data_IF_521576739409
#
_entry.id   IF_521576739409
#
_cell.length_a   1.000
_cell.length_b   1.000
_cell.length_c   1.000
_cell.angle_alpha   90.00
_cell.angle_beta   90.00
_cell.angle_gamma   90.00
#
_symmetry.space_group_name_H-M   'P 1'
#
loop_
_entity.id
_entity.type
_entity.pdbx_description
1 polymer ?
#
# COMPACT_ATOMS: atom_id res chain seq x y z
N UNK A 1 -7.13 32.98 2.83
CA UNK A 1 -5.37 33.19 2.61
C UNK A 1 -5.04 34.60 2.05
N UNK A 2 -4.28 35.17 2.30
CA UNK A 2 -3.37 36.16 1.71
C UNK A 2 -3.42 36.63 0.29
N UNK A 3 -3.45 37.67 0.20
CA UNK A 3 -3.75 37.81 -1.19
C UNK A 3 -2.56 37.76 -2.10
N UNK A 4 -1.31 37.50 -1.83
CA UNK A 4 -0.54 37.01 -2.74
C UNK A 4 -0.22 35.58 -2.81
N UNK A 5 -0.84 34.94 -1.63
CA UNK A 5 -0.68 33.48 -1.69
C UNK A 5 -1.89 32.88 -2.49
N UNK A 6 -3.07 33.74 -2.40
CA UNK A 6 -3.98 33.45 -3.46
C UNK A 6 -3.50 33.92 -5.21
N UNK A 7 -3.22 34.72 -5.15
CA UNK A 7 -2.35 34.98 -6.85
C UNK A 7 -1.86 33.94 -7.03
N UNK A 8 -0.87 33.70 -6.42
CA UNK A 8 -0.11 32.62 -6.56
C UNK A 8 -0.51 31.20 -6.93
N UNK A 9 -1.30 31.13 -6.46
CA UNK A 9 -2.28 29.51 -6.09
C UNK A 9 -3.42 29.47 -7.15
N UNK A 10 -3.83 30.49 -7.85
CA UNK A 10 -4.74 30.88 -8.89
C UNK A 10 -3.40 30.79 -10.44
N UNK A 11 -2.47 31.26 -9.96
CA UNK A 11 -1.47 31.30 -11.19
C UNK A 11 -1.45 29.96 -11.80
N UNK A 12 -0.91 28.84 -10.41
CA UNK A 12 -0.25 27.66 -10.49
C UNK A 12 -1.41 26.63 -11.19
N UNK A 13 -2.61 27.22 -10.57
CA UNK A 13 -3.71 26.30 -10.79
C UNK A 13 -4.07 26.33 -12.34
N UNK A 14 -4.14 27.61 -13.18
CA UNK A 14 -4.31 27.91 -14.67
C UNK A 14 -2.71 27.66 -15.24
N UNK A 15 -1.37 26.71 -14.74
CA UNK A 15 -0.74 26.31 -15.26
C UNK A 15 0.17 27.84 -15.85
N UNK A 16 -0.04 28.95 -15.25
CA UNK A 16 0.93 30.27 -15.83
C UNK A 16 2.05 30.16 -14.96
N UNK A 17 2.96 30.73 -15.74
CA UNK A 17 4.22 31.13 -14.87
C UNK A 17 4.36 32.56 -14.82
N UNK A 18 4.95 32.87 -13.71
CA UNK A 18 5.12 34.53 -13.02
C UNK A 18 4.96 35.41 -14.50
N UNK A 19 6.49 34.79 -15.29
CA UNK A 19 6.03 35.98 -16.33
C UNK A 19 4.82 36.12 -17.62
N UNK A 20 4.27 35.25 -17.77
CA UNK A 20 2.93 35.12 -17.97
C UNK A 20 2.04 36.23 -17.52
N UNK A 21 2.00 35.91 -16.03
CA UNK A 21 0.82 37.02 -15.04
C UNK A 21 1.77 38.35 -14.81
N UNK A 22 2.72 38.49 -15.04
CA UNK A 22 3.40 39.82 -14.96
C UNK A 22 3.43 40.80 -16.38
N UNK A 23 3.46 39.88 -17.93
CA UNK A 23 3.19 40.88 -18.82
C UNK A 23 2.06 41.65 -18.80
N UNK A 24 3.03 42.70 -19.13
CA UNK A 24 1.73 43.93 -19.86
C UNK A 24 1.03 44.73 -18.49
N UNK A 25 1.79 44.00 -17.02
CA UNK A 25 0.91 44.75 -16.11
C UNK A 25 2.60 45.54 -14.79
N UNK A 26 2.77 44.60 -14.78
CA UNK A 26 3.97 44.40 -13.67
C UNK A 26 5.37 43.89 -13.70
N UNK A 27 6.40 44.09 -12.90
CA UNK A 27 7.59 43.69 -13.37
C UNK A 27 7.90 42.03 -12.44
N UNK A 28 8.42 40.60 -13.21
CA UNK A 28 8.51 39.60 -12.81
C UNK A 28 8.90 39.49 -11.23
N UNK A 29 10.07 40.41 -10.92
CA UNK A 29 10.23 40.53 -9.76
C UNK A 29 9.51 41.01 -8.41
N UNK A 30 9.05 41.84 -8.71
CA UNK A 30 7.73 42.97 -8.46
C UNK A 30 6.54 41.38 -7.90
N UNK A 31 5.88 41.19 -9.36
CA UNK A 31 5.30 39.94 -9.18
C UNK A 31 5.55 38.78 -7.53
N UNK A 32 6.69 38.32 -8.02
CA UNK A 32 7.27 36.91 -7.37
C UNK A 32 7.70 37.67 -5.52
N UNK A 33 7.79 38.99 -5.29
CA UNK A 33 7.82 39.76 -3.99
C UNK A 33 5.92 39.82 -3.09
N UNK A 34 5.40 40.23 -3.93
CA UNK A 34 3.94 40.17 -3.91
C UNK A 34 3.40 38.36 -3.61
N UNK A 35 3.67 37.98 -4.68
CA UNK A 35 2.70 36.43 -3.96
C UNK A 35 3.72 35.63 -2.81
N UNK A 36 5.01 36.26 -2.50
CA UNK A 36 5.86 35.81 -1.10
C UNK A 36 5.18 36.54 -0.05
N UNK A 37 4.61 37.28 -0.03
CA UNK A 37 3.92 38.51 0.34
C UNK A 37 5.16 39.51 1.30
N UNK A 38 5.98 39.33 0.40
CA UNK A 38 6.78 40.40 0.61
C UNK A 38 6.73 41.50 0.27
N UNK A 39 6.06 42.20 -0.35
CA UNK A 39 5.36 43.56 -1.02
C UNK A 39 3.99 43.74 -0.84
N UNK A 40 3.29 44.27 -0.18
CA UNK A 40 1.94 45.22 -0.06
C UNK A 40 1.97 45.89 -1.88
N UNK A 41 0.55 45.29 -2.42
CA UNK A 41 0.99 46.25 -3.77
C UNK A 41 -0.23 46.63 -3.41
N UNK A 42 -0.37 48.27 -4.22
CA UNK A 42 -1.42 49.25 -4.38
C UNK A 42 -2.87 47.98 -4.57
N UNK A 43 -3.79 48.78 -4.57
CA UNK A 43 -5.09 47.98 -4.60
C UNK A 43 -5.41 47.90 -6.51
N UNK A 44 -4.96 49.03 -7.21
CA UNK A 44 -5.05 48.67 -8.80
C UNK A 44 -4.22 47.48 -9.00
N UNK A 45 -2.82 47.47 -9.09
CA UNK A 45 -1.86 46.21 -8.85
C UNK A 45 -2.89 44.66 -8.54
N UNK A 46 -3.61 44.69 -7.48
CA UNK A 46 -4.01 43.50 -7.25
C UNK A 46 -5.60 43.48 -8.57
N UNK A 47 -6.31 44.56 -8.52
CA UNK A 47 -7.40 44.48 -9.45
C UNK A 47 -6.82 44.07 -10.99
N UNK A 48 -5.84 44.53 -11.32
CA UNK A 48 -5.41 44.04 -12.87
C UNK A 48 -5.10 42.80 -12.63
N UNK A 49 -3.71 42.08 -11.38
CA UNK A 49 -3.86 40.97 -11.71
C UNK A 49 -4.61 39.60 -10.98
N UNK A 50 -6.15 40.44 -10.72
CA UNK A 50 -7.45 39.46 -10.60
C UNK A 50 -7.84 39.38 -11.54
N UNK A 51 -8.21 40.74 -12.27
CA UNK A 51 -8.79 40.63 -13.36
C UNK A 51 -7.94 39.45 -14.95
N UNK A 52 -6.55 39.78 -14.74
CA UNK A 52 -5.95 38.38 -15.33
C UNK A 52 -5.71 37.14 -15.24
N UNK A 53 -6.19 36.98 -14.07
CA UNK A 53 -6.65 35.98 -13.35
C UNK A 53 -8.05 35.05 -13.54
N UNK A 54 -8.94 36.14 -14.29
CA UNK A 54 -10.25 35.59 -13.87
C UNK A 54 -11.45 35.73 -12.14
N UNK A 55 -10.17 36.26 -10.99
CA UNK A 55 -11.03 36.11 -9.57
C UNK A 55 -11.44 37.34 -9.34
N UNK A 56 -12.13 37.45 -8.25
CA UNK A 56 -12.34 38.75 -7.23
C UNK A 56 -11.01 38.99 -6.27
N UNK A 57 -10.91 39.89 -5.73
CA UNK A 57 -10.29 40.77 -5.00
C UNK A 57 -10.29 40.30 -3.34
N UNK A 58 -11.97 40.09 -3.13
CA UNK A 58 -12.32 39.68 -2.06
C UNK A 58 -12.62 38.09 -2.35
N UNK A 59 -11.99 37.08 -1.10
CA UNK A 59 -12.60 35.98 -1.19
C UNK A 59 -13.54 35.85 -0.58
N UNK A 60 -14.74 34.89 -1.35
CA UNK A 60 -16.08 34.21 -0.84
C UNK A 60 -15.77 32.89 0.18
N UNK A 61 -16.08 33.01 0.96
CA UNK A 61 -15.79 32.22 2.46
C UNK A 61 -17.36 31.21 2.01
N UNK A 62 -17.03 29.88 1.35
CA UNK A 62 -18.05 29.10 1.37
C UNK A 62 -18.31 27.73 2.53
N UNK A 63 -18.85 27.75 3.67
CA UNK A 63 -18.07 26.73 4.51
C UNK A 63 -19.15 25.71 4.35
N UNK A 64 -20.09 25.98 3.68
CA UNK A 64 -21.18 24.59 3.36
C UNK A 64 -19.74 23.59 2.22
N UNK A 65 -19.59 24.08 0.95
CA UNK A 65 -18.64 23.63 0.29
C UNK A 65 -17.38 22.83 0.75
N UNK A 66 -16.76 23.39 2.21
CA UNK A 66 -15.47 22.96 2.39
C UNK A 66 -15.82 21.76 3.86
N UNK A 67 -17.16 21.97 4.09
CA UNK A 67 -17.55 20.83 5.28
C UNK A 67 -18.25 19.61 4.01
N UNK A 68 -18.52 19.74 2.79
CA UNK A 68 -18.91 18.59 1.54
C UNK A 68 -17.65 17.95 1.36
N UNK A 69 -16.42 18.93 1.55
CA UNK A 69 -15.56 18.39 0.90
C UNK A 69 -14.83 17.29 1.92
N UNK A 70 -14.67 17.51 3.32
CA UNK A 70 -14.19 16.99 4.64
C UNK A 70 -15.12 15.87 4.77
N UNK A 71 -16.47 15.93 4.35
CA UNK A 71 -17.17 14.82 4.37
C UNK A 71 -16.96 13.90 3.06
N UNK A 72 -16.56 14.35 2.08
CA UNK A 72 -15.64 13.32 0.76
C UNK A 72 -14.76 13.07 1.28
N UNK A 73 -13.61 13.28 1.55
CA UNK A 73 -12.49 13.01 2.44
C UNK A 73 -12.86 11.82 3.67
N UNK A 74 -13.57 12.10 4.75
CA UNK A 74 -13.88 10.78 4.87
C UNK A 74 -14.37 9.64 4.42
N UNK A 75 -15.09 10.07 3.76
CA UNK A 75 -15.66 8.40 3.18
C UNK A 75 -14.76 7.84 2.49
N UNK A 76 -13.40 8.64 1.84
CA UNK A 76 -12.50 7.97 1.47
C UNK A 76 -11.44 7.40 2.48
N UNK A 77 -11.28 7.66 3.58
CA UNK A 77 -11.04 6.79 4.73
C UNK A 77 -11.77 5.93 5.13
N UNK A 78 -12.82 6.16 5.04
CA UNK A 78 -14.55 4.73 5.47
C UNK A 78 -14.00 3.72 4.01
N UNK A 79 -13.42 4.02 3.28
CA UNK A 79 -13.66 3.03 2.20
C UNK A 79 -14.64 2.84 1.42
N UNK A 80 -15.82 3.80 1.51
CA UNK A 80 -16.81 3.60 0.80
C UNK A 80 -17.17 3.67 -0.96
N UNK A 81 -16.30 3.37 -1.36
CA UNK A 81 -15.46 3.81 -2.74
C UNK A 81 -17.03 4.14 -3.45
N UNK A 82 -18.10 3.62 -3.71
CA UNK A 82 -19.03 3.78 -4.59
C UNK A 82 -19.65 5.54 -4.26
N UNK A 83 -19.61 5.78 -3.21
CA UNK A 83 -20.12 6.53 -2.48
C UNK A 83 -19.06 7.89 -2.96
N UNK A 84 -17.99 7.73 -2.94
CA UNK A 84 -16.83 8.75 -3.14
C UNK A 84 -16.86 9.10 -4.73
N UNK A 85 -16.82 7.73 -5.94
CA UNK A 85 -16.90 7.97 -6.91
C UNK A 85 -18.79 8.82 -7.41
N UNK A 86 -19.40 8.44 -6.60
CA UNK A 86 -20.91 9.35 -7.19
C UNK A 86 -20.63 10.31 -7.09
N UNK A 87 -19.85 10.93 -5.78
CA UNK A 87 -19.95 12.66 -5.56
C UNK A 87 -18.45 13.07 -6.04
N UNK A 88 -17.37 12.40 -6.51
CA UNK A 88 -16.38 13.11 -7.14
C UNK A 88 -16.92 14.84 -8.77
N UNK A 89 -18.01 13.96 -9.02
CA UNK A 89 -18.38 14.76 -10.32
C UNK A 89 -18.75 15.62 -10.33
N UNK A 90 -19.69 16.27 -8.89
CA UNK A 90 -20.53 16.92 -8.17
C UNK A 90 -19.34 17.72 -7.50
N UNK A 91 -18.54 17.47 -6.77
CA UNK A 91 -17.83 18.31 -5.88
C UNK A 91 -16.78 19.04 -6.85
N UNK A 92 -16.69 18.48 -7.98
CA UNK A 92 -15.59 19.16 -8.79
C UNK A 92 -16.45 20.17 -9.56
N UNK A 93 -17.59 20.06 -9.80
CA UNK A 93 -18.75 20.69 -10.59
C UNK A 93 -18.46 22.12 -9.58
N UNK A 94 -18.73 21.98 -8.48
CA UNK A 94 -19.13 23.00 -7.01
C UNK A 94 -17.98 23.89 -7.46
N UNK A 95 -17.07 23.24 -7.13
CA UNK A 95 -15.69 23.50 -6.89
C UNK A 95 -15.10 24.35 -7.77
N UNK A 96 -15.56 23.92 -9.23
CA UNK A 96 -15.17 24.96 -10.54
C UNK A 96 -15.96 26.07 -10.26
N UNK A 97 -16.92 26.78 -9.78
CA UNK A 97 -17.95 27.18 -9.64
C UNK A 97 -17.66 28.30 -8.91
N UNK A 98 -16.48 28.02 -7.42
CA UNK A 98 -16.64 28.73 -6.58
C UNK A 98 -15.45 29.89 -6.42
N UNK A 99 -15.74 30.35 -5.21
CA UNK A 99 -14.63 31.46 -5.26
C UNK A 99 -13.98 31.39 -3.84
N UNK A 100 -14.03 30.36 -3.31
CA UNK A 100 -13.14 29.84 -1.72
C UNK A 100 -12.09 29.39 -2.11
N UNK A 101 -10.92 30.05 -2.39
CA UNK A 101 -9.65 29.34 -2.63
C UNK A 101 -8.97 28.75 -1.41
N UNK A 102 -9.58 29.08 -0.16
CA UNK A 102 -9.42 27.56 0.77
C UNK A 102 -10.03 26.40 0.51
N UNK A 103 -11.25 26.14 -0.04
CA UNK A 103 -11.98 25.17 -0.47
C UNK A 103 -11.76 24.57 -1.94
N UNK A 104 -10.75 25.40 -2.66
CA UNK A 104 -10.24 25.08 -3.82
C UNK A 104 -8.97 24.28 -3.70
N UNK A 105 -8.36 24.98 -2.51
CA UNK A 105 -6.74 23.61 -2.25
C UNK A 105 -7.54 22.21 -0.85
N UNK A 106 -8.37 22.83 -0.72
CA UNK A 106 -9.07 21.66 0.04
C UNK A 106 -9.25 19.98 -1.03
N UNK A 107 -9.86 20.87 -2.28
CA UNK A 107 -10.31 19.95 -3.47
C UNK A 107 -9.15 19.31 -3.93
N UNK A 108 -8.16 20.66 -4.22
CA UNK A 108 -6.95 19.77 -4.66
C UNK A 108 -6.05 18.80 -4.02
N UNK A 109 -6.37 18.61 -2.82
CA UNK A 109 -5.30 18.06 -1.48
C UNK A 109 -6.22 16.29 -1.65
N UNK A 110 -7.88 16.83 -1.38
CA UNK A 110 -8.77 15.62 -1.26
C UNK A 110 -8.46 14.95 -2.94
N UNK A 111 -8.57 15.60 -4.16
CA UNK A 111 -8.85 14.98 -5.41
C UNK A 111 -7.28 14.10 -5.76
N UNK A 112 -5.98 14.78 -4.82
CA UNK A 112 -4.96 14.34 -5.21
C UNK A 112 -4.86 12.38 -4.23
N UNK A 113 -5.27 12.72 -3.13
CA UNK A 113 -6.35 11.52 -2.26
C UNK A 113 -6.83 10.26 -2.59
N UNK A 114 -8.06 11.03 -3.66
CA UNK A 114 -8.76 10.33 -4.42
C UNK A 114 -7.99 9.50 -5.65
N UNK A 115 -7.61 9.96 -6.40
CA UNK A 115 -6.38 9.34 -7.58
C UNK A 115 -5.79 8.22 -6.84
N UNK A 116 -4.91 8.54 -5.28
CA UNK A 116 -4.67 7.07 -4.92
C UNK A 116 -5.46 6.38 -4.56
N UNK A 117 -6.61 6.52 -3.95
CA UNK A 117 -7.41 5.71 -3.81
C UNK A 117 -8.03 4.88 -5.03
N UNK A 118 -7.81 5.19 -6.28
CA UNK A 118 -8.30 4.57 -7.45
C UNK A 118 -6.87 4.17 -7.99
N UNK A 119 -5.62 3.93 -7.63
CA UNK A 119 -4.31 3.90 -7.70
C UNK A 119 -3.62 4.48 -9.19
N UNK A 120 -4.27 5.54 -9.67
CA UNK A 120 -3.76 6.59 -10.86
C UNK A 120 -2.72 6.95 -10.24
N UNK A 121 -1.86 6.50 -10.02
CA UNK A 121 -0.36 7.12 -9.75
C UNK A 121 -0.21 8.22 -10.41
N UNK A 122 -0.29 8.29 -12.19
CA UNK A 122 0.11 9.46 -12.72
C UNK A 122 -0.75 10.48 -12.74
N UNK A 123 -2.05 10.58 -12.40
CA UNK A 123 -2.83 11.65 -12.37
C UNK A 123 -2.58 11.96 -10.48
N UNK A 124 -2.51 11.50 -9.93
CA UNK A 124 -1.73 11.40 -8.91
C UNK A 124 -0.29 12.67 -8.48
N UNK A 125 0.53 12.06 -9.41
CA UNK A 125 1.63 12.37 -10.03
C UNK A 125 1.84 14.04 -10.49
N UNK A 126 1.05 14.46 -11.41
CA UNK A 126 0.26 15.91 -11.62
C UNK A 126 0.05 16.47 -10.51
N UNK A 127 -0.67 16.01 -10.15
CA UNK A 127 -1.40 16.97 -8.34
C UNK A 127 -0.14 17.24 -7.64
N UNK A 128 0.57 16.07 -7.46
CA UNK A 128 1.58 16.04 -6.30
C UNK A 128 2.60 17.15 -6.97
N UNK A 129 3.11 17.40 -7.84
CA UNK A 129 3.55 18.36 -8.80
C UNK A 129 2.96 19.94 -8.50
N UNK A 130 1.78 19.94 -8.65
CA UNK A 130 1.02 21.34 -8.44
C UNK A 130 1.05 21.65 -7.08
N UNK A 131 0.98 21.04 -5.87
CA UNK A 131 0.69 21.00 -4.64
C UNK A 131 2.15 21.85 -4.08
N UNK A 132 3.22 20.94 -4.49
CA UNK A 132 4.34 21.17 -4.05
C UNK A 132 5.15 22.48 -4.65
N UNK A 133 4.28 23.03 -5.46
CA UNK A 133 4.79 24.44 -6.13
C UNK A 133 3.80 26.15 -5.04
N UNK A 134 3.00 24.97 -4.09
CA UNK A 134 2.19 25.68 -3.43
C UNK A 134 2.25 25.64 -1.82
N UNK A 135 3.28 24.45 -1.35
CA UNK A 135 3.63 24.14 -0.50
C UNK A 135 4.00 25.43 1.01
N UNK A 136 5.37 26.07 0.21
CA UNK A 136 4.82 27.32 1.32
C UNK A 136 4.05 27.98 1.94
N UNK A 137 2.60 28.09 1.02
CA UNK A 137 1.49 29.08 1.65
C UNK A 137 0.21 27.94 2.20
N UNK A 138 0.93 26.65 2.09
CA UNK A 138 0.33 26.14 3.06
C UNK A 138 -0.09 25.88 4.63
N UNK A 139 -1.37 25.59 5.63
CA UNK A 139 -1.59 25.92 6.45
C UNK A 139 -0.90 24.91 7.56
N UNK A 140 -0.77 24.30 8.76
CA UNK A 140 -0.72 23.48 9.56
C UNK A 140 -1.56 21.98 8.32
N UNK A 141 -2.59 22.45 9.55
CA UNK A 141 -3.62 21.67 8.63
C UNK A 141 -3.56 20.81 6.92
N UNK A 142 -3.44 22.15 6.24
CA UNK A 142 -3.18 21.37 4.86
C UNK A 142 -1.97 21.03 4.70
N UNK A 143 -1.01 21.30 5.62
CA UNK A 143 -0.03 20.11 5.24
C UNK A 143 0.24 19.12 5.81
N UNK A 144 -0.76 18.54 6.87
CA UNK A 144 -0.85 17.68 7.58
C UNK A 144 -1.60 16.55 6.59
N UNK A 145 -2.44 17.19 5.78
CA UNK A 145 -3.06 16.60 5.01
C UNK A 145 -2.01 16.08 3.17
N UNK A 146 -1.23 16.64 3.29
CA UNK A 146 -0.05 16.92 2.18
C UNK A 146 0.97 15.91 2.37
N UNK A 147 1.27 16.06 3.65
CA UNK A 147 2.40 15.15 3.84
C UNK A 147 1.72 13.35 4.31
N UNK A 148 0.44 13.52 4.75
CA UNK A 148 -0.23 12.23 5.12
C UNK A 148 -0.41 11.32 3.58
N UNK A 149 -1.01 12.56 2.31
CA UNK A 149 -1.36 12.15 1.07
C UNK A 149 0.45 11.57 0.41
N UNK A 150 1.38 12.66 0.42
CA UNK A 150 2.64 12.17 -0.15
C UNK A 150 3.10 10.77 0.88
N UNK A 151 3.08 10.51 1.81
CA UNK A 151 3.32 9.41 2.86
C UNK A 151 2.68 7.90 1.63
N UNK A 152 1.09 8.26 1.55
CA UNK A 152 0.19 7.09 1.35
C UNK A 152 0.70 7.09 -0.46
N UNK A 153 1.26 8.34 -1.31
CA UNK A 153 2.12 7.93 -2.63
C UNK A 153 2.99 7.06 -2.63
N UNK A 154 4.07 7.17 -1.62
CA UNK A 154 5.50 6.83 -1.53
C UNK A 154 5.13 4.95 -0.75
N UNK A 155 4.30 4.52 -0.10
CA UNK A 155 3.81 3.53 0.36
C UNK A 155 3.21 3.18 -0.36
N UNK A 156 2.06 3.18 -1.40
CA UNK A 156 1.81 2.55 -3.24
C UNK A 156 2.90 2.39 -3.84
N UNK A 157 4.14 3.44 -3.91
CA UNK A 157 5.54 3.22 -4.76
C UNK A 157 5.92 2.53 -4.16
N UNK A 158 6.24 1.68 -3.08
CA UNK A 158 7.02 0.60 -2.48
C UNK A 158 8.38 1.68 -1.63
N UNK A 159 7.99 2.76 -1.82
CA UNK A 159 9.35 3.52 -1.05
C UNK A 159 8.91 3.90 0.29
N UNK A 160 8.59 2.64 1.05
CA UNK A 160 8.50 2.25 2.65
C UNK A 160 9.05 3.84 3.43
N UNK A 161 10.30 3.33 3.30
CA UNK A 161 11.23 4.90 4.09
C UNK A 161 10.84 6.14 3.79
N UNK A 162 10.80 6.58 3.05
CA UNK A 162 10.37 7.89 2.48
C UNK A 162 8.65 8.00 2.83
N UNK A 163 7.99 6.87 2.95
CA UNK A 163 6.22 6.79 3.48
C UNK A 163 6.35 6.79 5.01
N UNK A 164 7.49 6.50 5.79
CA UNK A 164 7.66 6.59 6.76
C UNK A 164 7.80 8.25 7.22
N UNK A 165 8.66 8.79 6.76
CA UNK A 165 9.49 10.04 7.27
C UNK A 165 7.88 11.03 7.12
N UNK A 166 7.24 10.68 6.03
CA UNK A 166 6.26 11.65 5.61
C UNK A 166 4.90 11.11 6.90
N UNK A 167 4.51 10.08 6.89
CA UNK A 167 3.57 10.26 8.05
C UNK A 167 3.93 10.63 9.12
N UNK A 168 5.47 10.45 9.32
CA UNK A 168 5.95 11.14 11.11
C UNK A 168 6.04 12.70 10.57
N UNK A 169 5.82 13.31 10.09
CA UNK A 169 5.92 14.65 9.30
C UNK A 169 4.26 15.14 9.69
N UNK A 170 3.16 14.29 9.45
CA UNK A 170 2.25 14.40 9.74
C UNK A 170 1.67 14.40 10.79
N UNK A 171 2.35 13.34 11.43
CA UNK A 171 1.89 12.98 13.02
C UNK A 171 2.55 14.19 14.00
N UNK A 172 3.57 14.82 13.43
CA UNK A 172 3.63 16.30 14.43
C UNK A 172 3.27 16.92 14.29
N UNK A 173 2.45 17.48 13.47
CA UNK A 173 1.33 18.74 13.24
C UNK A 173 -0.04 18.34 14.11
N UNK A 174 -0.18 16.64 13.57
CA UNK A 174 -1.27 15.84 14.60
C UNK A 174 -1.34 16.36 15.99
N UNK A 175 -0.11 16.14 16.45
CA UNK A 175 0.07 16.57 17.82
C UNK A 175 0.08 17.84 18.33
N UNK A 176 -0.04 18.84 17.90
CA UNK A 176 -0.23 19.92 17.74
C UNK A 176 -1.21 20.42 17.13
N UNK A 177 -2.06 19.81 16.79
CA UNK A 177 -3.27 20.53 16.29
C UNK A 177 -4.57 20.24 16.89
N UNK A 178 -5.47 20.03 16.41
CA UNK A 178 -7.23 19.51 16.78
C UNK A 178 -7.65 19.27 15.47
N UNK A 179 -7.63 17.69 15.67
CA UNK A 179 -7.95 17.08 14.71
C UNK A 179 -9.17 15.95 15.31
N UNK A 180 -9.94 15.13 14.17
CA UNK A 180 -11.21 14.26 14.42
C UNK A 180 -10.15 12.95 15.04
N UNK A 181 -10.72 12.14 16.23
CA UNK A 181 -10.25 10.76 16.32
C UNK A 181 -9.85 9.95 15.62
N UNK A 182 -11.18 9.49 14.67
CA UNK A 182 -10.82 8.92 13.16
C UNK A 182 -9.44 9.17 12.87
N UNK A 183 -9.49 10.34 12.27
CA UNK A 183 -8.05 10.88 11.57
C UNK A 183 -6.58 10.42 12.13
N UNK A 184 -6.78 10.70 13.71
CA UNK A 184 -5.51 9.91 14.40
C UNK A 184 -5.46 8.41 14.32
N UNK A 185 -6.91 8.04 14.26
CA UNK A 185 -6.19 6.32 13.58
C UNK A 185 -6.26 5.88 12.59
N UNK A 186 -6.59 6.52 11.67
CA UNK A 186 -6.25 6.38 10.13
C UNK A 186 -4.65 7.02 10.15
N UNK A 187 -3.77 7.59 10.55
CA UNK A 187 -2.68 7.89 10.40
C UNK A 187 -2.04 6.99 11.32
N UNK A 188 -2.46 6.68 12.69
CA UNK A 188 -1.60 5.83 12.98
C UNK A 188 -1.89 4.04 12.50
N UNK A 189 -2.84 3.62 12.11
CA UNK A 189 -2.85 2.57 11.22
C UNK A 189 -1.55 3.02 9.63
N UNK A 190 -1.33 4.29 9.07
CA UNK A 190 -0.66 3.85 7.87
C UNK A 190 0.82 3.85 8.51
N UNK A 191 1.31 4.69 9.84
CA UNK A 191 2.34 4.48 10.27
C UNK A 191 2.90 2.82 10.38
N UNK A 192 1.68 2.26 11.50
CA UNK A 192 1.63 0.63 11.42
C UNK A 192 1.86 0.23 10.05
N UNK A 193 1.60 0.21 9.02
CA UNK A 193 1.34 -0.86 7.83
C UNK A 193 2.78 -0.65 7.66
N UNK A 194 3.02 1.02 7.36
CA UNK A 194 4.48 1.03 6.83
C UNK A 194 5.74 0.91 7.71
N UNK A 195 5.38 0.74 9.22
CA UNK A 195 6.35 -0.20 9.94
C UNK A 195 6.76 -1.92 9.73
N UNK A 196 5.20 -2.26 9.33
CA UNK A 196 5.48 -3.20 9.43
C UNK A 196 6.43 -4.26 7.57
N UNK A 197 5.99 -2.90 6.64
CA UNK A 197 6.95 -3.10 5.61
C UNK A 197 7.84 -2.83 5.81
N UNK A 198 9.04 -2.26 6.23
CA UNK A 198 10.24 -2.18 6.98
C UNK A 198 10.60 -2.51 8.05
N UNK A 199 9.74 -3.56 8.43
CA UNK A 199 10.26 -4.89 9.43
C UNK A 199 10.56 -4.53 11.02
N UNK A 200 10.27 -3.03 11.14
CA UNK A 200 10.04 -1.97 12.69
C UNK A 200 8.85 -2.87 13.31
N UNK A 201 8.96 -4.22 14.14
CA UNK A 201 7.81 -4.66 14.36
C UNK A 201 7.26 -4.31 15.94
N UNK A 202 8.18 -3.82 16.42
CA UNK A 202 7.80 -3.17 17.84
C UNK A 202 6.82 -1.31 17.69
N UNK A 203 7.55 -0.82 16.19
CA UNK A 203 6.55 0.43 15.93
C UNK A 203 5.09 -0.32 14.99
N UNK A 204 5.20 -1.22 14.40
CA UNK A 204 3.87 -1.61 14.67
C UNK A 204 3.03 -1.90 14.87
N UNK A 205 3.51 -2.80 16.22
CA UNK A 205 2.42 -3.10 17.30
C UNK A 205 2.23 -1.70 18.01
N UNK A 206 3.33 -0.87 18.03
CA UNK A 206 2.71 0.00 19.09
C UNK A 206 1.77 1.12 17.84
N UNK A 207 1.97 1.50 16.74
CA UNK A 207 0.76 2.07 16.13
C UNK A 207 -0.72 2.17 15.26
N UNK A 208 -0.50 0.20 15.30
CA UNK A 208 -1.50 -0.76 15.19
C UNK A 208 -2.24 -0.36 16.67
N UNK A 209 -1.41 -0.88 17.52
CA UNK A 209 -2.54 -0.98 19.16
C UNK A 209 -3.08 0.46 19.09
N UNK A 210 -2.78 1.70 19.12
CA UNK A 210 -3.49 2.87 19.35
C UNK A 210 -4.71 3.26 18.14
N UNK A 211 -4.03 2.30 16.95
CA UNK A 211 -5.13 2.88 15.94
C UNK A 211 -6.32 1.69 16.06
N UNK A 212 -6.34 0.50 16.94
CA UNK A 212 -7.25 -0.09 16.90
C UNK A 212 -7.98 -0.08 18.48
N UNK A 213 -7.41 1.01 19.20
CA UNK A 213 -8.21 1.19 20.48
C UNK A 213 -9.05 2.30 19.89
N UNK A 214 -8.77 3.02 18.88
CA UNK A 214 -9.65 4.33 18.90
C UNK A 214 -10.94 4.16 17.55
N UNK A 215 -10.24 2.54 16.93
CA UNK A 215 -11.60 1.63 15.90
C UNK A 215 -12.54 1.25 16.83
N UNK A 216 -12.54 0.81 17.78
CA UNK A 216 -13.22 -0.23 18.74
C UNK A 216 -14.14 0.92 19.56
N UNK A 217 -13.13 2.00 20.45
CA UNK A 217 -14.23 3.01 21.03
C UNK A 217 -15.17 3.97 20.14
N UNK A 218 -14.87 4.10 18.67
CA UNK A 218 -15.59 4.54 17.28
C UNK A 218 -16.63 3.22 16.87
N UNK A 219 -16.39 2.04 17.14
CA UNK A 219 -17.68 1.26 16.20
C UNK A 219 -17.39 1.10 15.02
N UNK A 220 -15.84 1.22 14.25
CA UNK A 220 -15.17 0.64 13.10
C UNK A 220 -14.90 -0.58 13.26
N UNK A 221 -16.07 -1.72 13.42
CA UNK A 221 -15.65 -2.88 12.82
C UNK A 221 -14.06 -3.45 12.58
N UNK A 222 -14.83 -2.93 10.92
CA UNK A 222 -13.78 -3.33 9.75
C UNK A 222 -12.21 -3.08 9.82
N UNK A 223 -12.03 -1.84 10.65
CA UNK A 223 -10.68 -1.11 10.77
C UNK A 223 -10.37 -2.02 11.85
N UNK A 224 -11.30 -2.39 13.09
CA UNK A 224 -10.34 -2.85 13.49
C UNK A 224 -9.99 -4.51 13.42
N UNK A 225 -10.48 -5.04 12.91
CA UNK A 225 -9.86 -6.04 11.77
C UNK A 225 -8.95 -5.79 11.61
N UNK A 226 -8.99 -4.99 10.19
CA UNK A 226 -7.59 -5.11 9.77
C UNK A 226 -6.25 -4.54 10.83
N UNK A 227 -6.91 -3.94 11.65
CA UNK A 227 -5.53 -3.84 12.80
C UNK A 227 -5.11 -5.48 13.40
N UNK A 228 -6.25 -6.04 13.73
CA UNK A 228 -6.24 -6.93 14.30
C UNK A 228 -5.24 -7.95 13.45
N UNK A 229 -5.74 -8.65 11.73
CA UNK A 229 -4.67 -8.86 11.46
C UNK A 229 -3.31 -8.23 11.07
N UNK A 230 -3.06 -7.26 11.22
CA UNK A 230 -1.83 -6.50 11.40
C UNK A 230 -0.58 -6.52 12.21
N UNK A 231 -1.40 -7.07 13.32
CA UNK A 231 -0.65 -7.23 15.09
C UNK A 231 -1.00 -8.67 14.69
N UNK A 232 -1.54 -9.46 14.55
CA UNK A 232 -1.06 -10.76 14.23
C UNK A 232 0.16 -10.84 13.19
N UNK A 233 0.13 -10.10 12.10
CA UNK A 233 1.74 -10.05 11.50
C UNK A 233 2.54 -10.03 12.21
N UNK A 234 2.55 -9.12 12.80
CA UNK A 234 3.96 -8.55 13.70
C UNK A 234 4.49 -9.30 14.84
N UNK A 235 2.92 -9.91 15.60
CA UNK A 235 3.15 -11.15 16.89
C UNK A 235 3.77 -12.23 16.30
N UNK A 236 3.55 -12.48 14.88
CA UNK A 236 3.83 -13.70 14.14
C UNK A 236 5.69 -13.25 13.77
N UNK A 237 6.07 -12.28 13.49
CA UNK A 237 7.32 -12.09 13.24
C UNK A 237 7.86 -11.67 14.21
N UNK A 238 7.67 -11.84 15.41
CA UNK A 238 8.60 -11.40 16.71
C UNK A 238 8.77 -13.03 17.54
N UNK A 239 7.94 -14.05 16.63
CA UNK A 239 7.87 -15.48 17.85
C UNK A 239 7.12 -15.59 18.40
N UNK A 240 5.86 -14.38 18.87
CA UNK A 240 5.05 -14.81 20.08
C UNK A 240 3.63 -15.30 19.13
N UNK A 241 3.76 -16.56 18.91
CA UNK A 241 2.70 -17.38 18.25
C UNK A 241 1.30 -17.48 18.55
N UNK A 242 1.08 -17.54 19.89
CA UNK A 242 -0.01 -17.47 20.38
C UNK A 242 -0.97 -16.02 20.26
N UNK A 243 -0.21 -15.02 20.94
CA UNK A 243 -0.96 -13.69 20.43
C UNK A 243 -1.01 -13.18 18.68
N UNK A 244 -0.38 -13.89 17.60
CA UNK A 244 -0.61 -13.93 16.71
C UNK A 244 -1.93 -14.50 16.30
N UNK A 245 -1.84 -16.07 16.54
CA UNK A 245 -3.12 -16.98 16.73
C UNK A 245 -4.54 -16.09 17.45
N UNK A 246 -4.61 -15.75 18.34
CA UNK A 246 -5.69 -15.21 19.17
C UNK A 246 -5.67 -13.40 18.06
N UNK A 247 -5.16 -12.90 17.24
CA UNK A 247 -5.14 -11.65 17.21
C UNK A 247 -6.19 -12.19 15.60
N UNK A 248 -5.60 -13.10 15.44
CA UNK A 248 -6.35 -13.47 13.96
C UNK A 248 -7.66 -14.42 14.12
N UNK A 249 -7.70 -14.57 15.40
CA UNK A 249 -9.23 -15.48 15.58
C UNK A 249 -9.98 -14.56 15.84
N UNK A 250 -9.44 -13.14 16.69
CA UNK A 250 -10.65 -11.70 16.79
C UNK A 250 -10.76 -11.29 15.34
N UNK A 251 -10.33 -10.98 14.67
CA UNK A 251 -10.35 -10.47 13.26
C UNK A 251 -11.17 -11.10 12.45
N UNK A 252 -11.10 -12.68 12.36
CA UNK A 252 -12.40 -13.90 12.03
C UNK A 252 -13.65 -13.39 12.41
N UNK A 253 -13.45 -13.39 13.94
CA UNK A 253 -15.26 -13.25 14.68
C UNK A 253 -15.72 -11.83 13.80
N UNK A 254 -15.00 -11.09 13.64
CA UNK A 254 -15.14 -9.72 13.27
C UNK A 254 -15.64 -9.95 11.85
N UNK A 255 -14.63 -10.28 11.17
CA UNK A 255 -14.65 -10.51 9.79
C UNK A 255 -16.60 -11.39 9.21
N UNK A 256 -16.60 -12.16 10.13
CA UNK A 256 -18.36 -13.69 10.11
C UNK A 256 -19.07 -12.35 10.70
N UNK A 257 -19.38 -11.32 11.56
CA UNK A 257 -20.33 -10.48 11.92
C UNK A 257 -20.43 -9.53 10.37
N UNK A 258 -19.57 -9.03 10.21
CA UNK A 258 -19.78 -8.03 8.66
C UNK A 258 -20.14 -9.20 7.58
N UNK A 259 -19.77 -10.32 7.25
CA UNK A 259 -19.89 -11.08 5.97
C UNK A 259 -18.72 -10.42 5.28
N UNK A 260 -17.69 -10.47 5.98
CA UNK A 260 -17.04 -9.82 4.92
C UNK A 260 -15.58 -10.92 4.24
N UNK A 261 -16.03 -11.65 2.64
CA UNK A 261 -15.67 -12.71 2.47
C UNK A 261 -14.03 -12.84 2.14
N UNK A 262 -13.64 -11.01 1.75
CA UNK A 262 -12.32 -10.89 1.23
C UNK A 262 -11.66 -10.65 2.51
N UNK A 263 -11.72 -9.99 3.07
CA UNK A 263 -11.59 -9.91 4.61
C UNK A 263 -11.23 -11.32 5.76
N UNK A 264 -11.99 -12.34 5.52
CA UNK A 264 -12.17 -13.76 5.62
C UNK A 264 -10.68 -14.61 4.91
N UNK A 265 -10.87 -14.14 4.06
CA UNK A 265 -9.97 -14.66 2.86
C UNK A 265 -8.12 -14.27 3.24
N UNK A 266 -8.12 -13.17 3.53
CA UNK A 266 -6.86 -12.54 4.07
C UNK A 266 -6.48 -13.17 5.68
N UNK A 267 -7.21 -13.30 6.57
CA UNK A 267 -7.09 -13.70 7.65
C UNK A 267 -7.05 -15.01 7.20
N UNK A 268 -7.52 -16.25 7.07
CA UNK A 268 -7.60 -17.76 6.96
C UNK A 268 -5.94 -17.92 6.15
N UNK A 269 -5.66 -17.11 4.96
CA UNK A 269 -4.20 -16.79 4.44
C UNK A 269 -2.92 -16.59 5.58
N UNK A 270 -3.37 -15.94 6.09
CA UNK A 270 -2.26 -15.96 7.19
C UNK A 270 -2.78 -16.86 8.76
N UNK A 271 -3.59 -17.68 8.91
CA UNK A 271 -3.77 -19.11 9.68
C UNK A 271 -3.15 -19.92 9.31
N UNK A 272 -3.48 -20.11 7.70
CA UNK A 272 -2.40 -20.68 7.22
C UNK A 272 -1.36 -20.62 7.25
N UNK A 273 -0.35 -19.96 6.82
CA UNK A 273 0.52 -19.06 7.24
C UNK A 273 1.24 -19.47 8.50
N UNK A 274 1.05 -19.80 9.67
CA UNK A 274 1.07 -19.58 11.03
C UNK A 274 1.16 -20.93 11.31
N UNK A 275 0.66 -21.68 11.12
CA UNK A 275 0.35 -22.87 11.32
C UNK A 275 1.40 -23.82 10.11
N UNK A 276 1.53 -23.47 9.06
CA UNK A 276 2.20 -24.11 8.37
C UNK A 276 3.88 -24.18 9.20
N UNK A 277 3.94 -22.27 10.05
CA UNK A 277 5.33 -22.31 10.67
C UNK A 277 5.27 -23.51 11.63
N UNK A 278 4.26 -23.68 12.38
CA UNK A 278 4.57 -24.75 13.34
C UNK A 278 4.38 -26.18 12.76
N UNK A 279 4.61 -26.12 11.77
CA UNK A 279 4.73 -27.77 10.90
C UNK A 279 3.48 -28.45 11.06
N UNK A 280 2.14 -27.48 11.37
CA UNK A 280 0.93 -28.51 11.67
C UNK A 280 0.31 -28.15 10.14
N UNK A 281 0.68 -28.98 9.26
CA UNK A 281 0.20 -29.07 7.39
C UNK A 281 -0.96 -29.33 7.36
N UNK A 282 -2.11 -29.87 8.28
CA UNK A 282 -3.36 -30.36 8.22
C UNK A 282 -4.25 -29.48 8.50
N UNK A 283 -4.28 -28.02 9.55
CA UNK A 283 -4.48 -27.15 10.17
C UNK A 283 -4.09 -26.06 8.97
N UNK A 284 -2.96 -25.91 8.56
CA UNK A 284 -2.48 -25.00 7.06
C UNK A 284 -3.03 -25.14 6.24
N UNK A 285 -3.50 -26.21 5.24
CA UNK A 285 -4.07 -27.12 4.11
C UNK A 285 -5.68 -26.66 4.86
N UNK A 286 -6.15 -26.52 5.81
CA UNK A 286 -7.57 -26.37 6.01
C UNK A 286 -8.08 -25.11 5.79
N UNK A 287 -6.84 -23.88 6.33
CA UNK A 287 -6.99 -22.50 6.71
C UNK A 287 -6.67 -21.92 4.66
N UNK A 288 -5.66 -22.27 4.16
CA UNK A 288 -5.75 -22.39 2.89
C UNK A 288 -6.70 -22.44 2.09
N UNK A 289 -7.27 -23.44 1.89
CA UNK A 289 -8.45 -24.29 1.17
C UNK A 289 -9.49 -22.96 1.62
N UNK A 290 -9.94 -22.71 2.74
CA UNK A 290 -10.78 -21.69 3.37
C UNK A 290 -10.67 -20.40 2.75
N UNK A 291 -9.40 -19.97 3.23
CA UNK A 291 -9.13 -18.63 2.20
C UNK A 291 -9.30 -18.45 0.83
N UNK A 292 -8.78 -19.63 -0.38
CA UNK A 292 -8.87 -19.85 -1.66
C UNK A 292 -10.92 -19.62 -1.75
N UNK A 293 -11.49 -20.52 -1.25
CA UNK A 293 -12.85 -20.24 -1.44
C UNK A 293 -13.47 -18.76 -1.22
N UNK A 294 -12.81 -18.13 0.01
CA UNK A 294 -13.43 -17.15 0.29
C UNK A 294 -12.59 -15.97 -0.68
N UNK A 295 -11.78 -15.92 -1.16
CA UNK A 295 -10.74 -15.36 -2.19
C UNK A 295 -11.43 -15.00 -3.49
N UNK A 296 -13.05 -15.67 -4.36
CA UNK A 296 -13.27 -15.73 -5.50
C UNK A 296 -13.16 -14.40 -6.17
N UNK A 297 -13.01 -13.27 -5.33
CA UNK A 297 -12.73 -12.19 -6.32
C UNK A 297 -11.86 -11.33 -6.11
N UNK A 298 -10.72 -11.81 -5.53
CA UNK A 298 -9.25 -11.44 -5.11
C UNK A 298 -8.74 -11.42 -6.76
N UNK A 299 -7.38 -10.52 -6.12
CA UNK A 299 -6.69 -10.26 -7.78
C UNK A 299 -5.95 -11.80 -7.68
N UNK A 300 -5.84 -12.01 -9.15
CA UNK A 300 -5.33 -13.20 -9.37
C UNK A 300 -3.66 -13.33 -8.96
N UNK A 301 -2.77 -12.62 -8.65
CA UNK A 301 -1.88 -13.07 -7.70
C UNK A 301 -1.87 -13.68 -6.63
N UNK A 302 -2.87 -12.99 -5.73
CA UNK A 302 -3.11 -13.47 -4.24
C UNK A 302 -4.04 -14.93 -4.52
N UNK A 303 -4.72 -15.31 -5.09
CA UNK A 303 -5.30 -16.60 -5.69
C UNK A 303 -4.19 -17.82 -5.67
N UNK A 304 -3.36 -17.11 -6.90
CA UNK A 304 -1.45 -18.10 -7.07
C UNK A 304 -0.87 -18.12 -6.07
N UNK A 305 -1.07 -17.22 -5.52
CA UNK A 305 -0.05 -17.58 -3.97
C UNK A 305 -0.61 -18.93 -2.76
N UNK A 306 -1.80 -18.94 -2.83
CA UNK A 306 -2.67 -19.50 -2.09
C UNK A 306 -2.80 -20.75 -2.74
N UNK A 307 -2.51 -20.88 -3.81
CA UNK A 307 -2.49 -22.04 -4.94
C UNK A 307 -1.20 -22.81 -4.42
N UNK A 308 -0.03 -21.96 -4.78
CA UNK A 308 1.41 -22.07 -4.17
C UNK A 308 1.22 -22.66 -3.07
N UNK A 309 1.16 -21.80 -1.57
CA UNK A 309 0.66 -22.56 -0.34
C UNK A 309 0.13 -23.86 0.07
N UNK A 310 -0.93 -24.02 -0.77
CA UNK A 310 -1.57 -25.60 -1.06
C UNK A 310 -0.24 -26.93 -1.16
N UNK A 311 -0.16 -26.36 -2.37
CA UNK A 311 1.26 -27.52 -3.16
C UNK A 311 2.29 -27.29 -2.21
N UNK A 312 2.61 -26.51 -1.45
CA UNK A 312 4.12 -26.58 -0.65
C UNK A 312 3.49 -27.34 0.69
N UNK A 313 2.26 -27.30 1.02
CA UNK A 313 1.72 -28.06 2.43
C UNK A 313 1.32 -29.44 1.95
N UNK A 314 0.79 -29.91 0.81
CA UNK A 314 0.63 -31.16 0.68
C UNK A 314 1.75 -32.19 0.00
N UNK A 315 3.10 -31.27 -0.47
CA UNK A 315 4.45 -31.68 -0.80
C UNK A 315 4.61 -32.22 0.67
N UNK A 316 4.55 -31.62 1.73
CA UNK A 316 5.65 -31.81 3.16
C UNK A 316 4.62 -33.01 3.58
N UNK A 317 3.39 -33.12 3.29
CA UNK A 317 2.64 -34.25 4.17
C UNK A 317 2.96 -35.48 3.47
N UNK A 318 3.64 -35.53 2.32
CA UNK A 318 3.29 -36.73 1.15
C UNK A 318 1.95 -36.76 -0.15
N UNK A 319 1.00 -35.95 0.26
CA UNK A 319 -0.16 -36.57 -0.63
C UNK A 319 -0.13 -35.72 -2.25
N UNK A 320 0.73 -36.37 -3.33
CA UNK A 320 1.09 -35.97 -4.12
C UNK A 320 0.26 -35.93 -4.91
N UNK A 321 -1.07 -36.65 -4.76
CA UNK A 321 -2.45 -36.60 -5.96
C UNK A 321 -2.66 -35.42 -5.59
N UNK A 322 -3.42 -34.76 -4.60
CA UNK A 322 -3.92 -33.65 -4.26
C UNK A 322 -2.98 -32.38 -4.69
N UNK A 323 -1.43 -33.01 -3.71
CA UNK A 323 -0.51 -31.59 -4.73
C UNK A 323 -0.85 -31.35 -5.70
N UNK A 324 -0.41 -32.37 -7.07
CA UNK A 324 -0.38 -32.06 -8.06
C UNK A 324 -1.88 -31.83 -9.16
N UNK A 325 -3.22 -32.23 -7.78
CA UNK A 325 -4.31 -31.47 -8.42
C UNK A 325 -4.07 -29.69 -8.45
N UNK A 326 -3.65 -29.34 -7.17
CA UNK A 326 -3.27 -28.05 -7.22
C UNK A 326 -2.28 -27.46 -7.97
N UNK A 327 -1.06 -28.11 -8.76
CA UNK A 327 -0.51 -27.72 -9.39
C UNK A 327 -1.49 -27.28 -10.60
N UNK A 328 -1.98 -28.58 -11.16
CA UNK A 328 -2.94 -28.32 -12.33
C UNK A 328 -3.94 -26.83 -12.07
N UNK A 329 -3.95 -26.86 -11.33
CA UNK A 329 -5.47 -25.70 -10.76
C UNK A 329 -4.44 -24.31 -11.29
N UNK A 330 -3.13 -24.56 -10.47
CA UNK A 330 -2.68 -22.77 -10.24
C UNK A 330 -2.26 -23.16 -11.79
N UNK A 331 -1.79 -23.92 -13.17
CA UNK A 331 -0.77 -23.63 -13.93
C UNK A 331 -2.41 -23.41 -15.30
N UNK A 332 -3.43 -23.92 -14.78
CA UNK A 332 -5.15 -23.46 -15.71
C UNK A 332 -4.98 -21.72 -15.36
N UNK A 333 -4.26 -21.20 -14.25
CA UNK A 333 -4.75 -19.35 -13.68
C UNK A 333 -3.68 -18.92 -14.44
N UNK A 334 -2.63 -19.76 -14.96
CA UNK A 334 -1.21 -18.59 -15.82
C UNK A 334 -2.02 -18.91 -17.32
N UNK A 335 -2.64 -17.91 -17.54
CA UNK A 335 -3.23 -17.88 -19.07
C UNK A 335 -2.55 -17.93 -20.26
N UNK A 336 -1.39 -18.06 -20.09
CA UNK A 336 -0.06 -18.17 -21.59
C UNK A 336 1.37 -18.83 -21.03
N UNK A 337 1.67 -18.85 -21.87
CA UNK A 337 3.22 -19.70 -21.89
C UNK A 337 4.19 -18.64 -21.80
N UNK A 338 3.62 -17.07 -22.20
CA UNK A 338 4.37 -15.65 -22.24
C UNK A 338 4.31 -15.68 -20.06
N UNK A 339 3.40 -15.74 -19.81
CA UNK A 339 3.50 -15.71 -18.31
C UNK A 339 4.41 -16.72 -17.62
N UNK A 340 5.59 -16.26 -17.94
CA UNK A 340 7.13 -16.69 -17.48
C UNK A 340 7.24 -15.88 -16.23
N UNK A 341 6.38 -16.42 -15.19
CA UNK A 341 6.62 -15.76 -14.21
C UNK A 341 7.16 -16.34 -12.78
N UNK A 342 7.00 -16.17 -12.00
CA UNK A 342 7.57 -16.86 -10.51
C UNK A 342 7.37 -17.84 -10.11
N UNK A 343 5.51 -18.03 -10.24
CA UNK A 343 4.43 -19.01 -10.22
C UNK A 343 4.35 -20.21 -10.74
N UNK A 344 4.38 -19.79 -12.00
CA UNK A 344 5.29 -20.99 -13.25
C UNK A 344 5.95 -21.68 -12.86
N UNK A 345 7.35 -21.37 -12.50
CA UNK A 345 8.52 -22.36 -11.99
C UNK A 345 8.45 -22.68 -10.40
N UNK A 346 7.52 -22.52 -9.80
CA UNK A 346 7.49 -22.72 -8.75
C UNK A 346 6.74 -24.39 -8.79
N UNK A 347 5.32 -24.22 -9.59
CA UNK A 347 4.23 -24.92 -10.24
C UNK A 347 4.91 -26.48 -10.61
N UNK A 348 5.89 -26.15 -11.85
CA UNK A 348 6.67 -27.04 -12.64
C UNK A 348 7.69 -27.93 -11.99
N UNK A 349 8.55 -27.25 -10.78
CA UNK A 349 9.21 -27.17 -9.76
C UNK A 349 8.55 -28.44 -8.97
N UNK A 350 7.40 -28.43 -8.41
CA UNK A 350 6.84 -28.99 -7.30
C UNK A 350 5.77 -30.30 -8.59
N UNK A 351 5.42 -30.32 -9.95
CA UNK A 351 5.16 -31.42 -10.73
C UNK A 351 6.00 -32.47 -10.62
N UNK A 352 7.62 -32.09 -10.85
CA UNK A 352 8.46 -32.83 -11.04
C UNK A 352 9.22 -33.28 -9.63
N UNK A 353 8.59 -32.85 -8.67
CA UNK A 353 9.32 -33.02 -6.71
C UNK A 353 8.11 -34.40 -6.56
N UNK A 354 6.61 -34.62 -6.93
CA UNK A 354 5.98 -34.94 -6.80
C UNK A 354 5.65 -36.37 -7.94
N UNK A 355 6.12 -36.04 -9.01
CA UNK A 355 5.98 -37.57 -10.09
C UNK A 355 7.58 -37.87 -10.31
N UNK A 356 8.30 -37.58 -10.97
CA UNK A 356 9.72 -37.66 -11.15
C UNK A 356 10.76 -36.94 -11.24
N UNK A 357 11.59 -37.12 -10.59
CA UNK A 357 12.80 -36.03 -10.51
C UNK A 357 14.11 -37.14 -11.63
N UNK A 358 14.08 -36.24 -12.93
CA UNK A 358 14.77 -36.84 -14.15
C UNK A 358 16.33 -35.97 -14.13
N UNK A 359 16.86 -35.76 -15.70
CA UNK A 359 17.37 -34.74 -16.08
C UNK A 359 17.18 -33.92 -16.75
N UNK A 360 15.88 -33.62 -16.89
CA UNK A 360 15.01 -32.51 -17.22
C UNK A 360 14.80 -31.61 -16.05
N UNK A 361 14.55 -32.27 -14.93
CA UNK A 361 14.26 -31.81 -13.38
C UNK A 361 15.55 -30.97 -12.91
N UNK A 362 16.67 -31.29 -12.96
CA UNK A 362 17.80 -30.82 -13.23
C UNK A 362 18.42 -29.61 -13.59
N UNK A 363 18.51 -29.93 -15.33
CA UNK A 363 18.15 -29.02 -15.93
C UNK A 363 17.23 -27.87 -15.93
N UNK A 364 16.14 -27.74 -15.35
CA UNK A 364 15.50 -26.63 -15.28
C UNK A 364 15.85 -26.21 -13.94
N UNK A 365 16.17 -26.74 -12.58
CA UNK A 365 16.49 -26.00 -11.46
C UNK A 365 17.79 -25.34 -11.99
N UNK A 366 18.63 -25.82 -12.57
CA UNK A 366 19.51 -25.12 -12.81
C UNK A 366 20.17 -24.13 -13.18
N UNK A 367 19.27 -23.74 -14.41
CA UNK A 367 19.01 -23.22 -15.97
C UNK A 367 18.12 -21.77 -15.99
N UNK A 368 17.47 -22.55 -14.90
CA UNK A 368 15.97 -21.59 -14.78
C UNK A 368 15.53 -21.23 -13.66
N UNK A 369 15.37 -22.15 -12.60
CA UNK A 369 14.64 -21.83 -11.57
C UNK A 369 15.72 -20.77 -10.68
N UNK A 370 17.12 -21.63 -9.86
CA UNK A 370 17.89 -20.79 -9.15
C UNK A 370 18.68 -19.71 -9.85
N UNK A 371 18.71 -19.47 -11.28
CA UNK A 371 19.31 -18.06 -11.46
C UNK A 371 18.29 -17.16 -11.35
N UNK A 372 16.53 -17.99 -11.89
CA UNK A 372 15.99 -16.82 -11.36
C UNK A 372 15.37 -16.11 -10.33
N UNK A 373 15.94 -16.51 -9.16
CA UNK A 373 15.91 -15.94 -8.03
C UNK A 373 17.06 -15.27 -7.13
N UNK A 374 17.93 -16.17 -7.68
CA UNK A 374 19.63 -15.25 -7.45
C UNK A 374 19.32 -13.92 -7.88
N UNK A 375 18.81 -13.63 -9.25
CA UNK A 375 18.74 -12.51 -10.34
C UNK A 375 17.30 -11.58 -9.32
N UNK A 376 16.40 -12.15 -8.62
CA UNK A 376 15.33 -11.48 -7.95
C UNK A 376 16.02 -11.09 -6.60
N UNK A 377 17.22 -11.44 -6.07
CA UNK A 377 17.75 -11.45 -4.69
C UNK A 377 16.18 -12.07 -4.04
N UNK A 378 16.03 -13.23 -3.97
CA UNK A 378 14.49 -14.04 -3.27
C UNK A 378 15.73 -14.79 -2.43
N UNK A 379 16.37 -15.02 -1.42
CA UNK A 379 17.49 -16.04 -0.95
C UNK A 379 16.90 -16.91 -0.39
N UNK A 380 15.43 -17.07 0.32
CA UNK A 380 14.56 -18.19 0.38
C UNK A 380 14.99 -19.07 -0.54
N UNK A 381 13.82 -18.80 -1.95
CA UNK A 381 13.79 -19.82 -3.06
C UNK A 381 14.58 -20.49 -3.67
N UNK A 382 16.28 -19.60 -3.50
CA UNK A 382 17.54 -20.13 -4.03
C UNK A 382 17.74 -21.04 -2.77
N UNK A 383 17.60 -20.76 -1.79
CA UNK A 383 18.29 -22.10 -0.62
C UNK A 383 17.26 -23.34 -0.55
N UNK A 384 15.66 -23.54 -0.86
CA UNK A 384 15.01 -24.16 -0.53
C UNK A 384 15.58 -25.33 -2.42
N UNK A 385 15.20 -24.12 -3.38
CA UNK A 385 15.65 -24.88 -4.53
C UNK A 385 16.84 -25.21 -4.40
N UNK A 386 17.91 -24.95 -4.16
CA UNK A 386 19.47 -25.90 -4.33
C UNK A 386 19.38 -27.13 -3.16
N UNK A 387 18.37 -26.96 -2.41
CA UNK A 387 18.81 -27.98 -1.56
C UNK A 387 17.94 -29.32 -2.29
N UNK A 388 16.69 -28.95 -2.94
CA UNK A 388 16.20 -30.43 -3.61
C UNK A 388 16.68 -30.70 -4.76
N UNK A 389 17.86 -28.94 -5.24
CA UNK A 389 18.82 -30.05 -6.68
C UNK A 389 19.94 -31.21 -5.50
N UNK A 390 20.30 -30.50 -4.42
CA UNK A 390 21.30 -31.43 -3.72
C UNK A 390 20.63 -32.70 -3.39
N UNK A 391 19.91 -32.45 -3.04
CA UNK A 391 19.15 -34.37 -2.78
C UNK A 391 18.58 -34.91 -3.79
N UNK A 392 18.64 -34.27 -4.94
CA UNK A 392 18.10 -34.88 -5.95
C UNK A 392 19.52 -35.66 -6.53
N UNK A 393 20.73 -34.83 -6.63
CA UNK A 393 22.07 -35.53 -6.92
C UNK A 393 22.63 -36.35 -5.96
N UNK A 394 22.34 -36.22 -4.36
CA UNK A 394 22.74 -37.64 -3.58
C UNK A 394 22.15 -38.63 -3.91
N UNK A 395 20.44 -38.50 -4.23
CA UNK A 395 19.84 -39.81 -4.54
C UNK A 395 20.74 -40.41 -5.88
N UNK A 396 21.26 -39.73 -7.06
CA UNK A 396 22.08 -40.22 -8.04
C UNK A 396 23.61 -40.23 -7.60
N UNK A 397 23.71 -40.18 -6.60
CA UNK A 397 25.18 -41.12 -6.00
C UNK A 397 26.02 -39.47 -6.59
N UNK A 398 25.85 -38.41 -7.10
CA UNK A 398 26.85 -37.34 -7.49
C UNK A 398 27.37 -36.59 -5.98
N UNK A 399 27.63 -36.94 -5.25
CA UNK A 399 27.93 -36.70 -3.81
C UNK A 399 28.91 -34.93 -4.16
N UNK A 400 29.36 -34.99 -5.27
CA UNK A 400 30.10 -33.90 -5.32
C UNK A 400 29.43 -32.10 -5.75
N UNK A 401 28.57 -32.72 -6.82
CA UNK A 401 27.81 -31.67 -6.94
C UNK A 401 26.62 -31.72 -5.70
N UNK A 402 26.07 -32.58 -5.17
CA UNK A 402 25.39 -32.92 -4.17
C UNK A 402 25.86 -31.66 -2.97
N UNK A 403 27.43 -31.94 -2.67
CA UNK A 403 28.01 -30.94 -1.90
C UNK A 403 27.99 -29.77 -1.73
N UNK A 404 27.92 -29.43 -2.81
CA UNK A 404 28.34 -27.84 -3.85
C UNK A 404 26.55 -27.11 -3.49
N UNK A 405 25.81 -27.58 -4.23
CA UNK A 405 24.65 -27.12 -3.79
C UNK A 405 23.80 -27.01 -2.20
N UNK A 406 24.14 -27.98 -1.77
CA UNK A 406 23.90 -28.26 -0.28
C UNK A 406 24.95 -26.54 0.51
N UNK A 407 26.00 -26.34 -0.07
CA UNK A 407 26.68 -25.26 0.08
C UNK A 407 26.29 -23.89 -0.28
N UNK A 408 25.56 -23.88 -1.65
CA UNK A 408 24.83 -22.62 -2.05
C UNK A 408 23.41 -22.48 -0.67
N UNK A 409 22.77 -23.40 -0.80
CA UNK A 409 21.43 -23.17 0.15
C UNK A 409 21.92 -22.51 1.36
N UNK A 410 23.04 -23.56 2.53
CA UNK A 410 23.46 -23.31 3.36
C UNK A 410 23.78 -21.70 3.59
N UNK A 411 24.86 -21.17 2.13
CA UNK A 411 25.31 -19.87 2.07
C UNK A 411 24.45 -18.64 2.19
N UNK A 412 23.30 -19.29 1.53
CA UNK A 412 21.83 -17.82 1.52
C UNK A 412 20.86 -18.05 3.12
N UNK A 413 20.68 -19.04 3.33
CA UNK A 413 19.92 -18.95 4.50
C UNK A 413 21.11 -18.12 5.59
N UNK A 414 22.62 -18.01 5.30
CA UNK A 414 23.17 -17.13 6.31
C UNK A 414 22.65 -15.71 6.24
N UNK A 415 22.43 -15.22 5.03
CA UNK A 415 22.59 -14.24 4.40
C UNK A 415 20.84 -13.85 5.15
N UNK A 416 20.01 -14.37 5.00
CA UNK A 416 18.70 -14.23 5.28
C UNK A 416 18.44 -14.02 6.66
N UNK A 417 19.46 -14.64 7.94
CA UNK A 417 19.61 -14.85 8.96
C UNK A 417 20.49 -13.77 9.45
N UNK A 418 21.13 -12.85 8.58
CA UNK A 418 22.34 -11.77 9.78
C UNK A 418 21.66 -10.36 8.86
N UNK A 419 20.51 -10.35 8.78
CA UNK A 419 19.24 -9.12 8.86
C UNK A 419 18.45 -8.88 9.66
#
# INVERSE_FOLDING_TARGET
MKIGDRIRFYRIQQNKTQEDLANGLISVSYLSKIENNLSLPSLEVVDMLCEKLGIRFIDEEEPSLLEELKDWYKLMVLQEKEEVEFRYEELKEKTNQSRDSTSLVYFMLFEYRYFLLKRELYEAEKLHKKISEISDILTDELNYFNYKFIGLYNYLSNSYQSAYENYKKAESILLRSVFDKWEEADLCYSLGLTSSQLWKVTLCIKYTTQALAIYQAHYNYKRSAECQILLGISYRRSDEIDKAEESYLLADKIANTLKDFNLKGHIHHNLGYLYSMQSKSEDAIKHYEQSFLFNEQAERSSRLLNILCLVFEYYKICDFEKGLSWVRKGQEWLKSEEDFNEYSLHFRTYEYLMTETNEEFEHFLKERVIPFFEKQNNSKYVSDYSEELARYYERNHKYKLASNYYRLANSTLKKINNI
#
